data_IF_175477442162
#
_entry.id   IF_175477442162
#
_cell.length_a   1.000
_cell.length_b   1.000
_cell.length_c   1.000
_cell.angle_alpha   90.00
_cell.angle_beta   90.00
_cell.angle_gamma   90.00
#
_symmetry.space_group_name_H-M   'P 1'
#
loop_
_entity.id
_entity.type
_entity.pdbx_description
1 polymer ?
#
# COMPACT_ATOMS: atom_id res chain seq x y z
N UNK A 1 -7.75 -3.14 -30.71
CA UNK A 1 -7.10 -3.51 -32.22
C UNK A 1 -7.80 -4.83 -32.63
N UNK A 2 -7.54 -5.95 -31.36
CA UNK A 2 -8.90 -7.44 -31.38
C UNK A 2 -10.04 -6.95 -31.53
N UNK A 3 -10.92 -6.02 -31.01
CA UNK A 3 -11.74 -5.66 -31.28
C UNK A 3 -12.41 -5.41 -33.06
N UNK A 4 -11.60 -4.06 -33.39
CA UNK A 4 -12.12 -4.26 -35.01
C UNK A 4 -11.58 -5.47 -35.60
N UNK A 5 -10.63 -6.33 -35.19
CA UNK A 5 -10.54 -7.59 -35.88
C UNK A 5 -11.97 -8.09 -36.16
N UNK A 6 -12.87 -8.90 -34.98
CA UNK A 6 -13.36 -9.27 -34.97
C UNK A 6 -14.59 -8.84 -35.65
N UNK A 7 -14.97 -7.44 -35.57
CA UNK A 7 -15.94 -6.78 -36.48
C UNK A 7 -15.34 -7.01 -38.18
N UNK A 8 -14.30 -6.74 -38.21
CA UNK A 8 -13.93 -7.05 -39.57
C UNK A 8 -14.49 -8.38 -40.25
N UNK A 9 -14.10 -9.44 -39.18
CA UNK A 9 -14.49 -10.87 -39.29
C UNK A 9 -15.88 -11.46 -39.60
N UNK A 10 -16.39 -10.43 -38.64
CA UNK A 10 -18.12 -10.19 -38.99
C UNK A 10 -18.86 -9.98 -40.09
N UNK A 11 -18.36 -8.73 -40.61
CA UNK A 11 -18.34 -8.17 -42.22
C UNK A 11 -18.02 -8.83 -43.08
N UNK A 12 -16.86 -9.41 -42.76
CA UNK A 12 -16.25 -10.15 -44.03
C UNK A 12 -17.44 -11.71 -44.09
N UNK A 13 -17.46 -12.28 -43.15
CA UNK A 13 -18.39 -13.64 -43.06
C UNK A 13 -20.18 -13.41 -43.37
N UNK A 14 -20.56 -11.93 -42.89
CA UNK A 14 -21.67 -11.66 -43.64
C UNK A 14 -21.55 -11.14 -45.42
N UNK A 15 -20.99 -11.29 -45.40
CA UNK A 15 -20.91 -11.14 -46.94
C UNK A 15 -20.20 -12.07 -47.98
N UNK A 16 -20.16 -13.66 -47.20
CA UNK A 16 -19.75 -14.36 -47.60
C UNK A 16 -18.18 -14.79 -47.93
N UNK A 17 -17.63 -13.56 -47.49
CA UNK A 17 -16.61 -13.87 -47.99
C UNK A 17 -15.10 -14.72 -47.24
N UNK A 18 -15.75 -15.54 -46.87
CA UNK A 18 -15.27 -16.52 -46.09
C UNK A 18 -13.55 -16.86 -46.03
N UNK A 19 -12.79 -17.10 -46.91
CA UNK A 19 -11.95 -17.16 -47.54
C UNK A 19 -10.55 -15.55 -47.11
N UNK A 20 -11.45 -14.63 -46.85
CA UNK A 20 -10.72 -13.36 -46.44
C UNK A 20 -10.70 -13.28 -44.74
N UNK A 21 -11.87 -14.10 -44.12
CA UNK A 21 -11.82 -14.65 -42.45
C UNK A 21 -11.08 -14.63 -42.06
N UNK A 22 -10.19 -16.00 -42.69
CA UNK A 22 -8.84 -17.07 -42.30
C UNK A 22 -7.61 -15.71 -41.78
N UNK A 23 -7.44 -14.81 -42.33
CA UNK A 23 -5.88 -14.20 -41.73
C UNK A 23 -6.11 -13.02 -40.70
N UNK A 24 -7.77 -12.75 -40.81
CA UNK A 24 -7.79 -12.17 -39.40
C UNK A 24 -8.21 -12.74 -38.39
N UNK A 25 -8.88 -13.95 -38.34
CA UNK A 25 -8.95 -15.21 -37.23
C UNK A 25 -7.45 -15.72 -36.86
N UNK A 26 -6.70 -15.95 -37.38
CA UNK A 26 -5.33 -16.52 -37.36
C UNK A 26 -4.35 -15.61 -36.48
N UNK A 27 -4.18 -14.27 -37.33
CA UNK A 27 -3.74 -13.22 -36.46
C UNK A 27 -4.53 -12.54 -35.03
N UNK A 28 -5.39 -12.28 -35.09
CA UNK A 28 -6.15 -12.22 -33.78
C UNK A 28 -5.63 -13.04 -32.48
N UNK A 29 -6.23 -14.52 -32.93
CA UNK A 29 -5.44 -15.56 -32.52
C UNK A 29 -4.22 -15.34 -31.70
N UNK A 30 -3.30 -15.41 -32.55
CA UNK A 30 -1.90 -15.07 -32.31
C UNK A 30 -1.26 -13.75 -31.15
N UNK A 31 -2.20 -12.47 -31.84
CA UNK A 31 -2.40 -11.37 -30.78
C UNK A 31 -2.60 -11.93 -29.12
N UNK A 32 -4.22 -12.45 -29.73
CA UNK A 32 -4.44 -13.14 -28.17
C UNK A 32 -3.69 -13.91 -27.10
N UNK A 33 -2.85 -15.08 -28.14
CA UNK A 33 -1.74 -15.47 -27.25
C UNK A 33 -0.54 -14.77 -26.80
N UNK A 34 -0.24 -13.93 -27.42
CA UNK A 34 1.27 -13.17 -27.22
C UNK A 34 0.79 -12.24 -25.94
N UNK A 35 -0.39 -11.62 -26.21
CA UNK A 35 -1.03 -10.60 -24.85
C UNK A 35 -1.67 -11.80 -23.72
N UNK A 36 -1.86 -12.40 -23.71
CA UNK A 36 -2.44 -13.16 -22.56
C UNK A 36 -3.80 -12.69 -22.77
N UNK A 37 -4.55 -12.32 -24.09
CA UNK A 37 -5.98 -11.97 -23.42
C UNK A 37 -6.61 -13.38 -24.29
N UNK A 38 -7.13 -14.25 -23.04
CA UNK A 38 -7.40 -16.01 -23.40
C UNK A 38 -9.32 -15.01 -23.58
N UNK A 39 -9.43 -14.08 -22.63
CA UNK A 39 -11.69 -13.80 -23.63
C UNK A 39 -11.48 -13.79 -25.37
N UNK A 40 -10.25 -12.99 -25.51
CA UNK A 40 -10.43 -12.62 -27.17
C UNK A 40 -9.98 -13.70 -27.66
N UNK A 41 -9.08 -14.50 -26.77
CA UNK A 41 -8.63 -16.29 -27.68
C UNK A 41 -9.98 -16.88 -27.86
N UNK A 42 -11.00 -16.93 -27.28
CA UNK A 42 -12.07 -17.60 -27.35
C UNK A 42 -12.71 -17.43 -28.31
N UNK A 43 -12.83 -15.93 -28.47
CA UNK A 43 -13.71 -15.51 -29.50
C UNK A 43 -13.57 -15.80 -30.83
N UNK A 44 -11.77 -15.97 -30.75
CA UNK A 44 -11.38 -16.17 -32.44
C UNK A 44 -11.21 -18.07 -32.49
N UNK A 45 -11.13 -18.79 -31.24
CA UNK A 45 -11.77 -20.21 -31.36
C UNK A 45 -13.18 -20.16 -32.14
N UNK A 46 -14.28 -19.70 -31.25
CA UNK A 46 -15.56 -19.45 -32.10
C UNK A 46 -15.71 -19.21 -33.66
N UNK A 47 -14.57 -18.70 -33.88
CA UNK A 47 -14.32 -18.62 -35.29
C UNK A 47 -14.36 -19.45 -36.19
N UNK A 48 -12.98 -19.65 -35.98
CA UNK A 48 -12.17 -21.22 -36.30
C UNK A 48 -13.55 -22.43 -36.53
N UNK A 49 -14.33 -22.16 -35.47
CA UNK A 49 -15.21 -23.47 -35.70
C UNK A 49 -16.46 -22.97 -36.79
N UNK A 50 -16.93 -21.94 -36.37
CA UNK A 50 -17.89 -21.24 -37.14
C UNK A 50 -17.51 -22.06 -39.05
N UNK A 51 -15.89 -21.18 -39.39
CA UNK A 51 -15.63 -21.68 -40.87
C UNK A 51 -15.56 -23.04 -41.04
N UNK A 52 -15.08 -23.84 -39.75
CA UNK A 52 -15.08 -25.47 -40.12
C UNK A 52 -15.89 -25.73 -39.93
N UNK A 53 -17.72 -25.06 -39.49
CA UNK A 53 -18.86 -25.96 -40.24
C UNK A 53 -19.24 -25.34 -41.91
N UNK A 54 -18.68 -24.89 -42.41
CA UNK A 54 -18.90 -24.16 -43.60
C UNK A 54 -17.89 -23.99 -44.79
N UNK A 55 -16.69 -24.18 -44.77
CA UNK A 55 -15.75 -24.68 -45.56
C UNK A 55 -15.48 -25.84 -45.29
N UNK A 56 -13.88 -26.08 -46.90
CA UNK A 56 -13.77 -26.87 -46.63
C UNK A 56 -12.23 -27.43 -46.27
N UNK A 57 -12.08 -28.02 -45.41
CA UNK A 57 -11.25 -28.31 -44.33
C UNK A 57 -9.99 -28.52 -44.71
N UNK A 58 -9.70 -28.61 -45.77
CA UNK A 58 -8.21 -28.74 -46.47
C UNK A 58 -7.07 -27.16 -45.90
N UNK A 59 -8.07 -26.34 -46.03
CA UNK A 59 -7.57 -24.63 -45.58
C UNK A 59 -7.73 -24.57 -44.45
N UNK A 60 -7.84 -25.55 -43.49
CA UNK A 60 -8.40 -25.30 -42.15
C UNK A 60 -7.61 -25.77 -40.88
N UNK A 61 -6.91 -25.30 -39.62
CA UNK A 61 -6.50 -26.39 -38.91
C UNK A 61 -7.56 -27.87 -38.41
N UNK A 62 -6.93 -28.38 -37.75
CA UNK A 62 -8.15 -29.25 -37.55
C UNK A 62 -8.50 -29.08 -36.22
N UNK A 63 -9.69 -29.88 -36.29
CA UNK A 63 -11.13 -29.11 -35.61
C UNK A 63 -10.20 -29.64 -33.74
N UNK A 64 -9.75 -31.36 -33.89
CA UNK A 64 -9.37 -31.11 -32.13
C UNK A 64 -8.27 -30.22 -31.87
N UNK A 65 -7.41 -29.72 -32.75
CA UNK A 65 -6.18 -28.47 -32.68
C UNK A 65 -7.22 -26.95 -32.00
N UNK A 66 -8.46 -27.15 -32.66
CA UNK A 66 -9.33 -25.85 -32.35
C UNK A 66 -9.30 -25.76 -31.01
N UNK A 67 -10.48 -26.97 -30.88
CA UNK A 67 -11.03 -27.78 -29.51
C UNK A 67 -10.00 -27.94 -28.21
N UNK A 68 -8.64 -27.98 -28.31
CA UNK A 68 -7.60 -28.28 -27.50
C UNK A 68 -7.10 -26.76 -27.05
N UNK A 69 -7.05 -26.02 -28.04
CA UNK A 69 -6.99 -24.35 -27.88
C UNK A 69 -8.09 -24.05 -27.26
N UNK A 70 -9.00 -24.01 -27.59
CA UNK A 70 -10.26 -23.44 -26.26
C UNK A 70 -10.48 -23.91 -25.06
N UNK A 71 -9.83 -25.13 -25.18
CA UNK A 71 -9.45 -25.83 -23.86
C UNK A 71 -8.59 -25.00 -22.98
N UNK A 72 -7.64 -25.10 -23.73
CA UNK A 72 -6.35 -24.49 -23.24
C UNK A 72 -7.00 -22.79 -22.45
N UNK A 73 -7.78 -22.13 -23.39
CA UNK A 73 -7.68 -20.71 -23.25
C UNK A 73 -9.29 -20.66 -21.98
N UNK A 74 -9.76 -21.38 -22.01
CA UNK A 74 -10.76 -21.77 -20.22
C UNK A 74 -10.21 -22.23 -19.66
N UNK A 75 -9.50 -22.77 -19.59
CA UNK A 75 -8.37 -23.13 -18.10
C UNK A 75 -7.45 -21.88 -17.72
N UNK A 76 -6.89 -21.21 -18.77
CA UNK A 76 -6.04 -20.31 -18.50
C UNK A 76 -7.40 -19.10 -17.70
N UNK A 77 -8.38 -18.47 -18.54
CA UNK A 77 -9.14 -17.83 -17.77
C UNK A 77 -9.96 -18.15 -16.45
N UNK A 78 -10.08 -19.90 -15.84
CA UNK A 78 -9.93 -20.14 -14.76
C UNK A 78 -9.41 -19.93 -13.87
N UNK A 79 -7.83 -19.82 -14.43
CA UNK A 79 -6.67 -20.05 -13.43
C UNK A 79 -6.61 -18.85 -12.88
N UNK A 80 -6.41 -17.49 -14.12
CA UNK A 80 -6.59 -16.03 -13.44
C UNK A 80 -7.53 -15.66 -12.96
N UNK A 81 -8.79 -16.06 -12.86
CA UNK A 81 -10.23 -15.42 -12.22
C UNK A 81 -9.35 -15.76 -10.90
N UNK A 82 -9.53 -17.24 -10.43
CA UNK A 82 -9.35 -17.55 -9.19
C UNK A 82 -7.93 -17.24 -8.56
N UNK A 83 -7.12 -16.84 -9.40
CA UNK A 83 -5.72 -16.10 -8.51
C UNK A 83 -6.01 -14.60 -8.26
N UNK A 84 -6.32 -13.77 -9.92
CA UNK A 84 -6.94 -12.11 -9.28
C UNK A 84 -8.08 -12.36 -8.02
N UNK A 85 -9.17 -13.11 -7.43
CA UNK A 85 -10.15 -13.65 -6.52
C UNK A 85 -9.16 -13.51 -5.41
N UNK A 86 -7.97 -14.64 -5.32
CA UNK A 86 -7.54 -14.47 -4.01
C UNK A 86 -6.62 -13.04 -3.74
N UNK A 87 -6.00 -12.35 -4.66
CA UNK A 87 -5.30 -11.12 -4.51
C UNK A 87 -6.47 -10.07 -3.70
N UNK A 88 -7.57 -9.70 -4.45
CA UNK A 88 -8.95 -9.08 -4.32
C UNK A 88 -8.73 -9.49 -2.59
N UNK A 89 -9.11 -10.51 -2.23
CA UNK A 89 -9.49 -11.06 -0.98
C UNK A 89 -8.76 -9.96 0.02
N UNK A 90 -7.14 -10.38 -0.44
CA UNK A 90 -6.31 -10.12 0.16
C UNK A 90 -6.01 -8.22 0.63
N UNK A 91 -6.40 -7.70 -0.55
CA UNK A 91 -6.30 -6.28 -0.42
C UNK A 91 -7.40 -5.60 0.12
N UNK A 92 -8.75 -6.88 -0.10
CA UNK A 92 -9.92 -6.15 0.92
C UNK A 92 -9.58 -6.21 2.59
N UNK A 93 -8.62 -7.52 3.03
CA UNK A 93 -8.47 -7.82 4.33
C UNK A 93 -7.51 -6.50 4.64
N UNK A 94 -6.82 -6.02 3.62
CA UNK A 94 -5.71 -4.95 4.08
C UNK A 94 -6.33 -3.30 4.33
N UNK A 95 -7.18 -3.64 3.50
CA UNK A 95 -8.13 -2.12 3.95
C UNK A 95 -8.76 -1.97 5.11
N UNK A 96 -9.30 -3.31 5.91
CA UNK A 96 -10.00 -3.46 6.65
C UNK A 96 -9.51 -4.29 8.22
N UNK A 97 -8.14 -4.80 8.04
CA UNK A 97 -7.40 -4.91 9.08
C UNK A 97 -6.64 -4.13 9.59
N UNK A 98 -6.90 -3.87 11.46
CA UNK A 98 -5.98 -2.91 11.66
C UNK A 98 -5.01 -3.95 13.05
N UNK A 99 -5.30 -5.46 12.53
CA UNK A 99 -3.97 -5.89 13.19
C UNK A 99 -4.30 -7.64 12.63
N UNK A 100 -3.72 -8.01 11.99
CA UNK A 100 -3.77 -9.37 11.01
C UNK A 100 -3.33 -10.41 12.04
N UNK A 101 -3.00 -10.11 13.46
CA UNK A 101 -3.54 -11.48 14.50
C UNK A 101 -4.50 -11.98 14.45
N UNK A 102 -5.19 -10.86 14.29
CA UNK A 102 -7.11 -11.34 14.79
C UNK A 102 -7.36 -13.02 13.85
N UNK A 103 -8.37 -13.39 15.24
CA UNK A 103 -8.52 -14.66 14.38
C UNK A 103 -9.63 -14.51 12.89
N UNK A 104 -9.85 -13.72 12.62
CA UNK A 104 -10.73 -13.86 11.63
C UNK A 104 -9.88 -13.33 10.25
N UNK A 105 -9.04 -12.50 10.48
CA UNK A 105 -8.13 -12.83 9.14
C UNK A 105 -7.10 -13.44 8.73
N UNK A 106 -7.03 -14.05 10.61
CA UNK A 106 -5.78 -15.33 9.90
C UNK A 106 -6.66 -16.69 9.00
N UNK A 107 -7.96 -16.71 9.69
CA UNK A 107 -8.87 -17.79 8.68
C UNK A 107 -8.66 -17.41 7.26
N UNK A 108 -8.85 -16.22 6.69
CA UNK A 108 -8.43 -15.80 5.06
C UNK A 108 -6.98 -16.32 4.52
N UNK A 109 -6.53 -16.12 5.39
CA UNK A 109 -5.01 -15.89 4.71
C UNK A 109 -4.33 -17.35 4.71
N UNK A 110 -5.00 -18.50 5.98
CA UNK A 110 -4.76 -19.94 6.37
C UNK A 110 -6.19 -20.77 4.62
N UNK A 111 -7.13 -19.88 4.38
CA UNK A 111 -7.84 -20.18 3.22
C UNK A 111 -6.88 -20.29 2.08
N UNK A 112 -6.51 -19.02 1.82
CA UNK A 112 -5.61 -19.11 0.45
C UNK A 112 -4.44 -19.66 0.24
N UNK A 113 -3.70 -19.71 1.60
CA UNK A 113 -2.48 -20.75 1.92
C UNK A 113 -2.90 -22.18 1.22
N UNK A 114 -4.13 -22.65 1.78
CA UNK A 114 -3.89 -24.44 1.52
C UNK A 114 -5.15 -24.36 0.30
N UNK A 115 -5.56 -23.34 -0.41
CA UNK A 115 -6.50 -23.23 -1.51
C UNK A 115 -5.17 -24.24 -2.61
N UNK A 116 -5.66 -25.00 -3.44
CA UNK A 116 -5.22 -26.02 -3.97
C UNK A 116 -3.84 -25.85 -5.04
N UNK A 117 -4.25 -24.89 -5.54
CA UNK A 117 -3.23 -23.99 -6.59
C UNK A 117 -2.10 -23.36 -5.72
N UNK A 118 -2.23 -23.00 -4.53
CA UNK A 118 -1.08 -22.38 -3.96
C UNK A 118 -0.07 -23.53 -3.08
N UNK A 119 -1.09 -24.64 -2.60
CA UNK A 119 -0.76 -25.32 -1.62
C UNK A 119 0.14 -26.64 -2.42
N UNK A 120 0.07 -26.95 -3.43
CA UNK A 120 1.00 -27.62 -4.24
C UNK A 120 2.14 -26.73 -5.03
N UNK A 121 2.59 -26.10 -4.36
CA UNK A 121 3.59 -24.98 -4.82
C UNK A 121 4.36 -25.02 -6.69
N UNK A 122 3.13 -25.01 -7.24
CA UNK A 122 3.58 -25.27 -8.75
C UNK A 122 3.04 -23.95 -9.17
N UNK A 123 3.79 -22.84 -9.83
CA UNK A 123 3.65 -21.93 -10.34
C UNK A 123 3.07 -21.95 -11.60
N UNK A 124 1.60 -21.45 -11.88
CA UNK A 124 1.42 -21.06 -12.65
C UNK A 124 2.44 -20.84 -14.19
N UNK A 125 1.48 -21.04 -15.36
CA UNK A 125 2.13 -20.93 -16.64
C UNK A 125 1.98 -19.40 -17.50
N UNK A 126 0.72 -19.43 -16.64
CA UNK A 126 0.21 -17.66 -17.39
C UNK A 126 0.70 -16.06 -16.56
N UNK A 127 1.28 -15.32 -17.49
CA UNK A 127 2.18 -14.42 -16.86
C UNK A 127 1.09 -13.88 -15.51
N UNK A 128 -0.11 -13.36 -16.08
CA UNK A 128 -0.77 -12.66 -14.86
C UNK A 128 -1.18 -13.54 -13.69
N UNK A 129 -1.73 -15.34 -13.95
CA UNK A 129 -1.40 -16.14 -12.84
C UNK A 129 -0.24 -15.98 -11.93
N UNK A 130 0.82 -16.27 -13.02
CA UNK A 130 2.20 -16.17 -11.64
C UNK A 130 2.31 -14.60 -10.98
N UNK A 131 2.41 -13.75 -11.24
CA UNK A 131 2.51 -12.26 -10.98
C UNK A 131 1.57 -12.61 -9.66
N UNK A 132 0.20 -13.19 -9.55
CA UNK A 132 -0.58 -13.46 -8.40
C UNK A 132 -0.42 -14.20 -7.46
N UNK A 133 0.28 -15.25 -7.97
CA UNK A 133 0.93 -16.30 -7.49
C UNK A 133 2.21 -15.73 -6.47
N UNK A 134 2.81 -14.71 -7.27
CA UNK A 134 4.13 -14.56 -5.94
C UNK A 134 3.90 -13.39 -5.90
N UNK A 135 2.58 -12.85 -5.83
CA UNK A 135 2.01 -11.99 -4.81
C UNK A 135 1.57 -12.27 -3.60
N UNK A 136 0.74 -13.38 -3.98
CA UNK A 136 0.03 -14.33 -2.63
C UNK A 136 0.97 -14.82 -1.94
N UNK A 137 2.32 -15.49 -2.17
CA UNK A 137 3.10 -16.12 -1.41
C UNK A 137 4.19 -14.53 -0.90
N UNK A 138 4.30 -13.43 -1.24
CA UNK A 138 4.70 -12.68 -0.43
C UNK A 138 3.97 -12.12 0.38
N UNK A 139 2.50 -11.87 0.62
CA UNK A 139 1.82 -12.20 1.75
C UNK A 139 1.56 -12.91 2.73
N UNK A 140 2.00 -14.41 2.36
CA UNK A 140 1.93 -15.12 2.75
C UNK A 140 3.42 -15.08 3.97
N UNK A 141 4.62 -14.68 3.40
CA UNK A 141 5.61 -14.72 3.88
C UNK A 141 5.67 -13.16 5.00
N UNK A 142 5.10 -12.11 4.65
CA UNK A 142 5.45 -10.90 5.29
C UNK A 142 4.14 -11.22 6.37
N UNK A 143 3.39 -11.78 6.09
CA UNK A 143 2.01 -11.31 7.36
C UNK A 143 1.91 -12.58 8.24
N UNK A 144 1.97 -14.05 7.43
CA UNK A 144 1.86 -14.93 8.38
C UNK A 144 3.40 -15.09 9.12
N UNK A 145 4.35 -15.14 8.09
CA UNK A 145 5.96 -16.26 8.94
C UNK A 145 6.92 -14.70 9.27
N UNK A 146 6.08 -13.25 9.29
CA UNK A 146 6.91 -12.32 9.72
C UNK A 146 8.30 -11.81 9.41
N UNK A 147 8.39 -12.59 7.88
CA UNK A 147 10.05 -12.68 6.77
C UNK A 147 9.41 -11.64 6.01
N UNK A 148 9.98 -9.97 6.08
CA UNK A 148 9.79 -9.39 5.20
C UNK A 148 11.06 -9.19 4.08
N UNK A 149 11.98 -9.99 4.33
CA UNK A 149 13.21 -10.76 3.43
C UNK A 149 12.70 -11.44 2.22
N UNK A 150 12.09 -12.34 2.65
CA UNK A 150 11.33 -13.54 2.00
C UNK A 150 10.43 -12.98 1.43
N UNK A 151 9.43 -11.90 1.48
CA UNK A 151 8.68 -10.87 1.18
C UNK A 151 9.02 -9.86 0.02
N UNK A 152 10.14 -9.49 0.24
CA UNK A 152 10.98 -8.46 -1.03
C UNK A 152 11.57 -9.74 -1.84
N UNK A 153 12.08 -10.85 -1.68
CA UNK A 153 12.33 -11.67 -2.77
C UNK A 153 11.37 -12.04 -3.44
N UNK A 154 10.20 -12.53 -3.37
CA UNK A 154 9.54 -13.14 -3.98
C UNK A 154 8.80 -11.38 -5.02
N UNK A 155 8.80 -10.10 -4.51
CA UNK A 155 8.77 -8.75 -5.33
C UNK A 155 9.69 -8.94 -5.90
N UNK A 156 11.01 -8.74 -6.04
CA UNK A 156 12.45 -9.09 -6.81
C UNK A 156 11.67 -10.10 -7.89
N UNK A 157 11.35 -11.69 -7.68
CA UNK A 157 10.97 -12.51 -8.19
C UNK A 157 9.57 -11.54 -9.91
N UNK A 158 8.59 -10.89 -9.11
CA UNK A 158 7.90 -10.21 -9.95
C UNK A 158 8.54 -9.17 -10.98
N UNK A 159 9.27 -8.40 -10.39
CA UNK A 159 10.07 -7.41 -11.63
C UNK A 159 10.55 -8.29 -12.41
N UNK A 160 11.74 -9.10 -12.04
CA UNK A 160 12.48 -10.00 -12.99
C UNK A 160 11.09 -10.74 -14.16
N UNK A 161 9.97 -11.15 -13.65
CA UNK A 161 9.09 -11.22 -14.93
C UNK A 161 8.39 -10.19 -15.48
N UNK A 162 8.20 -9.25 -14.99
CA UNK A 162 7.84 -7.82 -15.41
C UNK A 162 9.08 -7.50 -16.47
N UNK A 163 10.50 -7.53 -16.55
CA UNK A 163 11.26 -7.19 -17.31
C UNK A 163 11.38 -8.77 -18.35
N UNK A 164 10.94 -9.62 -18.65
CA UNK A 164 10.96 -10.59 -19.35
C UNK A 164 9.70 -10.83 -20.34
N UNK A 165 9.38 -9.56 -19.90
CA UNK A 165 7.35 -9.28 -20.60
C UNK A 165 7.19 -8.13 -20.79
N UNK A 166 8.25 -7.06 -21.50
CA UNK A 166 8.42 -5.80 -21.60
C UNK A 166 6.88 -5.45 -22.06
N UNK A 167 5.91 -6.21 -22.86
CA UNK A 167 4.91 -5.87 -24.11
C UNK A 167 3.52 -5.75 -22.78
N UNK A 168 4.44 -6.41 -21.72
CA UNK A 168 2.76 -6.48 -20.58
C UNK A 168 2.76 -5.45 -19.64
N UNK A 169 3.89 -4.60 -19.81
CA UNK A 169 4.51 -3.14 -19.09
C UNK A 169 3.79 -2.36 -19.73
N UNK A 170 3.61 -2.20 -21.15
CA UNK A 170 2.60 -0.94 -22.24
C UNK A 170 1.29 -1.63 -21.68
N UNK A 171 0.50 -2.77 -21.80
CA UNK A 171 -0.64 -3.00 -21.79
C UNK A 171 -1.20 -2.83 -20.38
N UNK A 172 -0.37 -3.21 -19.20
CA UNK A 172 -0.70 -3.22 -17.39
C UNK A 172 0.41 -2.15 -16.95
N UNK A 173 0.27 -0.85 -17.03
CA UNK A 173 1.37 0.28 -16.76
C UNK A 173 1.31 0.57 -15.19
N UNK A 174 -0.12 0.17 -14.96
CA UNK A 174 -0.26 0.88 -13.83
C UNK A 174 -0.24 -0.52 -12.54
N UNK A 175 -0.46 -1.98 -13.07
CA UNK A 175 0.30 -2.85 -12.68
C UNK A 175 1.68 -2.92 -11.91
N UNK A 176 2.14 -2.61 -13.22
CA UNK A 176 3.45 -2.53 -12.86
C UNK A 176 4.03 -1.01 -11.82
N UNK A 177 3.53 -0.37 -12.36
CA UNK A 177 3.88 0.75 -11.09
C UNK A 177 3.44 0.38 -9.48
N UNK A 178 2.65 -0.44 -9.30
CA UNK A 178 2.07 -1.21 -8.13
C UNK A 178 3.37 -2.00 -7.35
N UNK A 179 3.69 -2.95 -8.27
CA UNK A 179 4.30 -3.97 -8.32
C UNK A 179 5.95 -3.12 -7.67
N UNK A 180 6.48 -2.83 -8.63
CA UNK A 180 7.16 -1.42 -8.16
C UNK A 180 7.38 -0.88 -6.60
N UNK A 181 6.08 0.00 -6.88
CA UNK A 181 5.83 0.14 -5.68
C UNK A 181 6.39 -0.33 -4.49
N UNK A 182 5.28 -1.99 -4.51
CA UNK A 182 5.67 -2.59 -2.99
C UNK A 182 6.71 -3.05 -3.23
N UNK A 183 8.13 -3.25 -4.25
CA UNK A 183 8.86 -3.60 -4.28
C UNK A 183 10.29 -2.83 -3.17
N UNK A 184 9.56 -1.25 -3.81
CA UNK A 184 10.15 -0.37 -2.98
C UNK A 184 10.07 0.06 -1.70
N UNK A 185 8.76 -0.70 -0.83
CA UNK A 185 8.18 -0.57 0.74
C UNK A 185 9.02 -1.79 1.23
N UNK A 186 9.25 -2.62 0.26
CA UNK A 186 9.62 -3.73 1.70
C UNK A 186 11.47 -3.66 1.68
N UNK A 187 12.10 -3.02 0.15
CA UNK A 187 13.40 -2.78 0.42
C UNK A 187 13.68 -1.35 1.42
N UNK A 188 12.49 -0.43 1.62
CA UNK A 188 12.53 0.44 2.63
C UNK A 188 12.82 -0.42 4.09
N UNK A 189 11.31 -1.43 4.35
CA UNK A 189 11.06 -2.25 5.85
C UNK A 189 12.63 -2.81 5.94
N UNK A 190 13.20 -3.82 4.66
CA UNK A 190 14.38 -4.18 5.37
C UNK A 190 16.13 -3.52 5.19
N UNK A 191 15.61 -2.85 5.23
CA UNK A 191 16.96 -1.40 4.95
C UNK A 191 17.77 -1.30 3.67
N UNK A 192 17.32 -1.74 3.18
CA UNK A 192 18.21 -1.56 1.73
C UNK A 192 18.02 -0.50 0.90
N UNK A 193 18.24 0.68 1.12
CA UNK A 193 17.41 2.02 0.77
C UNK A 193 18.18 2.66 -0.24
N UNK A 194 19.49 1.55 -0.71
CA UNK A 194 20.45 2.76 -1.13
C UNK A 194 20.08 3.07 -2.84
N UNK A 195 19.35 2.21 -3.67
CA UNK A 195 18.59 2.43 -4.88
C UNK A 195 17.13 2.96 -5.13
N UNK A 196 16.84 2.84 -3.87
CA UNK A 196 15.17 3.70 -4.10
C UNK A 196 14.85 4.66 -4.57
N UNK A 197 15.46 5.68 -3.94
CA UNK A 197 15.24 6.92 -5.51
C UNK A 197 15.25 6.50 -7.05
N UNK A 198 16.07 5.80 -7.51
CA UNK A 198 16.48 5.55 -8.57
C UNK A 198 15.01 4.81 -9.29
N UNK A 199 14.64 3.57 -8.14
CA UNK A 199 13.78 2.93 -8.50
C UNK A 199 12.30 4.48 -8.68
N UNK A 200 12.22 5.24 -7.57
CA UNK A 200 10.65 6.08 -7.80
C UNK A 200 11.01 6.84 -9.04
N UNK A 201 12.28 7.28 -9.74
CA UNK A 201 12.49 8.03 -10.72
C UNK A 201 11.91 7.27 -12.21
N UNK A 202 12.09 5.80 -12.04
CA UNK A 202 11.84 4.86 -13.19
C UNK A 202 10.58 5.17 -13.45
N UNK A 203 9.53 5.54 -12.64
CA UNK A 203 7.61 5.25 -12.75
C UNK A 203 7.61 6.80 -13.60
N UNK A 204 8.39 7.93 -13.86
CA UNK A 204 8.47 8.73 -14.76
C UNK A 204 8.28 8.68 -15.80
N UNK A 205 9.16 7.99 -16.24
CA UNK A 205 8.86 6.90 -17.68
C UNK A 205 7.59 6.05 -18.29
N UNK A 206 6.64 5.75 -17.19
CA UNK A 206 5.58 4.88 -17.31
C UNK A 206 4.50 5.80 -17.97
N UNK A 207 4.22 5.22 -19.37
CA UNK A 207 3.02 5.59 -19.99
C UNK A 207 2.05 5.30 -19.88
N UNK A 208 1.23 6.31 -19.13
CA UNK A 208 -0.10 6.01 -18.69
C UNK A 208 -2.02 5.92 -19.92
N UNK A 209 -2.84 5.23 -20.18
CA UNK A 209 -4.06 5.38 -20.92
C UNK A 209 -4.61 6.12 -20.47
N UNK A 210 -4.86 6.21 -19.30
CA UNK A 210 -6.03 6.66 -18.36
C UNK A 210 -4.91 7.95 -17.24
N UNK A 211 -5.90 9.38 -17.07
CA UNK A 211 -5.23 10.39 -16.56
C UNK A 211 -5.79 9.44 -14.71
N UNK A 212 -6.86 8.79 -14.74
CA UNK A 212 -7.09 8.67 -13.16
C UNK A 212 -5.78 7.21 -13.13
N UNK A 213 -5.35 6.61 -13.59
CA UNK A 213 -4.24 5.56 -13.01
C UNK A 213 -3.04 6.36 -13.00
N UNK A 214 -2.50 7.36 -14.10
CA UNK A 214 -1.60 8.12 -13.71
C UNK A 214 -1.68 9.09 -12.24
N UNK A 215 -2.88 9.60 -11.91
CA UNK A 215 -2.72 10.22 -10.37
C UNK A 215 -2.96 9.43 -9.45
N UNK A 216 -3.29 7.75 -9.69
CA UNK A 216 -3.43 7.04 -8.67
C UNK A 216 -2.00 6.15 -8.33
N UNK A 217 -1.03 6.29 -9.53
CA UNK A 217 -0.16 6.19 -9.04
C UNK A 217 0.84 7.11 -8.57
N UNK A 218 1.03 8.28 -8.75
CA UNK A 218 1.73 9.48 -8.29
C UNK A 218 1.07 9.89 -6.63
N UNK A 219 -0.09 9.72 -6.63
CA UNK A 219 -0.30 9.23 -5.03
C UNK A 219 -0.08 8.24 -3.94
N UNK A 220 -0.01 7.11 -4.38
CA UNK A 220 1.13 5.92 -4.14
C UNK A 220 2.26 5.91 -4.25
N UNK A 221 2.94 6.95 -5.06
CA UNK A 221 4.46 7.41 -4.86
C UNK A 221 4.61 7.97 -3.92
N UNK A 222 3.89 9.22 -3.42
CA UNK A 222 3.99 10.17 -2.29
C UNK A 222 3.81 9.18 -1.01
N UNK A 223 2.82 8.11 -0.97
CA UNK A 223 3.00 7.65 0.05
C UNK A 223 4.11 6.73 0.82
N UNK A 224 4.80 6.09 -1.03
CA UNK A 224 5.81 5.48 -0.28
C UNK A 224 7.14 6.13 -0.17
N UNK A 225 6.97 7.68 -0.63
CA UNK A 225 7.94 8.82 -0.68
C UNK A 225 8.06 9.11 1.01
N UNK A 226 6.48 9.31 1.69
CA UNK A 226 6.67 9.36 3.07
C UNK A 226 7.31 8.77 3.23
N UNK A 227 6.59 7.46 3.60
CA UNK A 227 7.24 6.12 4.20
C UNK A 227 8.70 5.95 4.60
N UNK A 228 9.54 6.40 3.52
CA UNK A 228 11.22 6.91 3.05
C UNK A 228 11.49 7.81 4.05
N UNK A 229 10.79 8.84 3.82
CA UNK A 229 11.67 9.84 4.69
C UNK A 229 10.51 9.95 6.46
N UNK A 230 9.75 9.16 6.11
CA UNK A 230 9.56 8.36 8.06
C UNK A 230 10.34 7.70 8.44
N UNK A 231 11.21 6.38 7.67
CA UNK A 231 12.05 5.63 8.22
C UNK A 231 13.59 6.32 8.00
N UNK A 232 13.52 7.71 7.33
CA UNK A 232 14.85 7.86 6.88
C UNK A 232 14.96 9.66 7.01
N UNK A 233 14.58 10.12 8.51
CA UNK A 233 14.24 11.79 8.71
C UNK A 233 15.75 12.51 8.39
N UNK A 234 16.66 12.18 7.79
CA UNK A 234 17.76 12.93 7.66
C UNK A 234 17.64 12.73 6.04
N UNK A 235 17.32 12.53 5.32
CA UNK A 235 16.94 12.35 4.34
C UNK A 235 16.78 14.58 3.92
N UNK A 236 17.64 15.27 3.19
CA UNK A 236 17.45 16.70 2.97
C UNK A 236 16.12 16.44 2.05
N UNK A 237 15.22 17.75 2.48
CA UNK A 237 14.14 18.08 1.14
C UNK A 237 12.73 17.83 1.87
N UNK A 238 12.84 17.33 3.12
CA UNK A 238 11.05 16.65 3.73
C UNK A 238 9.99 17.37 4.15
N UNK A 239 10.27 18.69 4.51
CA UNK A 239 9.66 19.58 4.24
C UNK A 239 9.05 20.31 3.20
N UNK A 240 10.25 20.23 2.53
CA UNK A 240 9.37 20.64 0.59
C UNK A 240 9.10 19.32 -0.11
N UNK A 241 9.16 18.62 0.41
CA UNK A 241 8.83 16.63 -0.01
C UNK A 241 6.85 17.56 0.12
N UNK A 242 6.71 17.44 1.81
CA UNK A 242 5.62 17.34 2.31
C UNK A 242 4.22 18.85 1.69
N UNK A 243 4.95 20.04 1.40
CA UNK A 243 4.38 21.22 0.93
C UNK A 243 4.14 20.96 -0.79
N UNK A 244 5.10 20.29 -1.88
CA UNK A 244 4.88 19.48 -2.82
C UNK A 244 3.44 18.52 -3.19
N UNK A 245 3.51 18.24 -2.12
CA UNK A 245 2.52 16.47 -1.80
C UNK A 245 1.13 17.46 -1.36
N UNK A 246 1.56 18.09 -0.78
CA UNK A 246 0.32 19.14 0.06
C UNK A 246 -0.57 19.80 -1.14
N UNK A 247 0.29 20.76 -2.08
CA UNK A 247 0.06 21.14 -3.17
C UNK A 247 -0.85 20.23 -4.03
N UNK A 248 -0.36 19.03 -4.43
CA UNK A 248 -0.22 17.93 -5.30
C UNK A 248 -2.00 17.98 -4.96
N UNK A 249 -2.07 17.35 -3.37
CA UNK A 249 -3.26 16.89 -2.78
C UNK A 249 -4.23 17.49 -3.29
N UNK A 250 -4.04 18.69 -2.83
CA UNK A 250 -5.08 20.06 -3.47
C UNK A 250 -5.47 20.06 -4.79
N UNK A 251 -4.35 20.17 -5.75
CA UNK A 251 -4.62 20.21 -7.45
C UNK A 251 -5.64 19.23 -7.60
N UNK A 252 -5.69 17.82 -6.77
CA UNK A 252 -6.33 16.92 -7.40
C UNK A 252 -6.72 16.22 -6.58
N UNK A 253 -7.98 16.84 -5.35
CA UNK A 253 -8.70 16.79 -4.32
C UNK A 253 -10.05 15.77 -4.77
N UNK A 254 -10.69 15.83 -6.21
CA UNK A 254 -11.75 15.74 -6.48
C UNK A 254 -11.48 14.44 -7.36
N UNK A 255 -10.37 13.83 -7.50
CA UNK A 255 -9.95 12.43 -7.99
C UNK A 255 -9.44 11.74 -7.00
N UNK A 256 -8.92 11.98 -5.80
CA UNK A 256 -8.87 11.41 -4.44
C UNK A 256 -9.57 11.44 -3.14
N UNK A 257 -9.77 9.74 -2.88
CA UNK A 257 -10.55 9.62 -1.66
C UNK A 257 -9.67 10.04 -0.82
N UNK A 258 -10.94 10.52 0.39
CA UNK A 258 -10.80 11.20 2.27
C UNK A 258 -10.12 9.97 2.38
N UNK A 259 -10.45 8.69 2.47
CA UNK A 259 -9.17 8.03 3.18
C UNK A 259 -7.57 8.70 3.09
N UNK A 260 -7.26 8.47 1.70
CA UNK A 260 -6.20 9.25 1.92
C UNK A 260 -5.34 9.90 2.36
N UNK A 261 -6.56 11.44 2.26
CA UNK A 261 -6.48 12.48 2.89
C UNK A 261 -5.80 12.33 4.33
N UNK A 262 -6.62 11.45 5.18
CA UNK A 262 -6.85 11.15 6.52
C UNK A 262 -5.15 10.54 6.92
N UNK A 263 -4.80 9.46 5.99
CA UNK A 263 -2.80 9.01 5.97
C UNK A 263 -2.37 9.83 5.27
N UNK A 264 -2.31 11.12 4.75
CA UNK A 264 -1.63 11.87 4.32
C UNK A 264 -1.19 12.89 5.59
N UNK A 265 -2.79 13.69 6.00
CA UNK A 265 -2.43 14.51 7.07
C UNK A 265 -1.34 13.85 8.03
N UNK A 266 -2.03 12.31 8.79
CA UNK A 266 -1.38 11.45 10.07
C UNK A 266 0.32 11.60 9.52
N UNK A 267 0.48 11.47 8.18
CA UNK A 267 2.05 11.04 7.99
C UNK A 267 2.76 12.89 8.28
N UNK A 268 1.93 13.61 7.82
CA UNK A 268 2.74 14.99 7.68
C UNK A 268 2.87 15.81 8.77
N UNK A 269 1.61 15.39 10.09
CA UNK A 269 1.49 15.74 11.44
C UNK A 269 2.79 15.09 12.05
N UNK A 270 3.11 13.74 11.78
CA UNK A 270 4.15 13.13 12.61
C UNK A 270 5.71 14.03 11.53
N UNK A 271 6.08 14.25 10.82
CA UNK A 271 7.12 14.40 10.17
C UNK A 271 7.41 16.27 10.73
N UNK A 272 6.12 16.71 10.69
CA UNK A 272 6.28 17.97 11.41
C UNK A 272 6.63 17.61 12.08
N UNK A 273 6.33 17.53 13.35
CA UNK A 273 6.33 17.09 14.40
C UNK A 273 7.64 16.79 14.87
N UNK A 274 8.39 15.72 14.36
CA UNK A 274 9.61 15.19 14.33
C UNK A 274 10.71 16.10 14.07
N UNK A 275 10.06 16.97 12.99
CA UNK A 275 11.40 18.36 12.65
C UNK A 275 11.11 19.89 13.41
N UNK A 276 10.18 19.35 14.45
CA UNK A 276 10.37 20.77 15.84
C UNK A 276 9.14 21.49 15.20
N UNK A 277 8.63 21.53 13.47
CA UNK A 277 7.67 22.24 13.05
C UNK A 277 6.39 22.54 14.09
N UNK A 278 6.15 22.35 15.33
CA UNK A 278 4.79 22.13 15.94
C UNK A 278 3.88 23.19 15.68
N UNK A 279 4.05 24.26 14.87
CA UNK A 279 2.61 25.51 14.63
C UNK A 279 2.45 24.71 13.20
N UNK A 280 3.06 24.45 12.56
CA UNK A 280 2.97 23.48 10.78
C UNK A 280 2.17 21.98 10.95
N UNK A 281 3.07 21.52 11.73
CA UNK A 281 2.18 19.62 12.43
C UNK A 281 0.85 20.09 13.19
N UNK A 282 0.56 21.54 13.78
CA UNK A 282 -0.77 21.52 14.50
C UNK A 282 -1.84 21.83 13.58
N UNK A 283 -1.57 22.65 12.42
CA UNK A 283 -2.37 23.32 11.73
C UNK A 283 -3.02 21.64 10.65
N UNK A 284 -1.88 20.93 10.03
CA UNK A 284 -2.53 19.75 9.22
C UNK A 284 -3.09 18.80 10.09
N UNK A 285 -2.56 19.00 11.61
CA UNK A 285 -3.57 18.15 12.90
C UNK A 285 -4.95 18.26 12.84
N UNK A 286 -4.96 19.36 12.65
CA UNK A 286 -6.68 20.32 12.58
C UNK A 286 -7.09 19.90 11.49
N UNK A 287 -6.57 19.78 10.49
CA UNK A 287 -7.33 19.34 9.08
C UNK A 287 -7.47 17.88 8.91
N UNK A 288 -6.85 17.02 9.69
CA UNK A 288 -7.07 15.75 9.95
C UNK A 288 -8.04 15.59 10.92
N UNK A 289 -8.63 15.91 12.03
CA UNK A 289 -9.46 16.07 12.75
C UNK A 289 -11.06 16.49 11.85
N UNK A 290 -10.82 17.14 11.01
CA UNK A 290 -11.73 17.77 10.49
C UNK A 290 -12.69 16.63 9.13
N UNK A 291 -11.93 15.91 9.09
CA UNK A 291 -12.20 14.73 7.83
C UNK A 291 -12.62 14.10 8.49
N UNK A 292 -14.29 14.13 7.64
CA UNK A 292 -15.31 12.71 7.90
C UNK A 292 -15.06 11.44 8.06
N UNK A 293 -14.06 10.90 6.99
CA UNK A 293 -13.17 9.53 7.43
C UNK A 293 -12.52 9.34 8.57
N UNK A 294 -12.17 10.42 9.37
CA UNK A 294 -11.94 9.80 10.75
C UNK A 294 -13.02 9.06 11.77
N UNK A 295 -14.54 9.27 10.94
CA UNK A 295 -15.15 8.80 12.66
C UNK A 295 -14.65 6.88 11.86
N UNK A 296 -14.58 6.43 11.28
CA UNK A 296 -14.46 5.04 11.49
C UNK A 296 -12.81 4.26 12.03
N UNK A 297 -12.19 5.56 12.60
CA UNK A 297 -10.65 5.30 12.81
C UNK A 297 -10.59 5.89 14.16
N UNK A 298 -10.91 5.32 15.18
CA UNK A 298 -11.04 5.49 16.62
C UNK A 298 -9.53 5.40 17.54
N UNK A 299 -8.74 5.05 16.53
CA UNK A 299 -7.15 4.63 16.79
C UNK A 299 -6.66 6.39 16.43
N UNK A 300 -7.10 6.62 15.17
CA UNK A 300 -6.36 8.17 14.77
C UNK A 300 -7.10 9.26 15.55
N UNK A 301 -8.33 8.80 15.82
CA UNK A 301 -9.06 9.94 17.26
C UNK A 301 -8.17 9.95 18.10
N UNK A 302 -7.93 8.82 19.18
CA UNK A 302 -7.08 9.00 20.19
C UNK A 302 -5.56 9.40 19.88
N UNK A 303 -5.14 8.96 18.53
CA UNK A 303 -3.92 10.06 18.31
C UNK A 303 -4.09 11.47 17.93
N UNK A 304 -4.82 11.58 17.45
CA UNK A 304 -5.11 13.49 17.37
C UNK A 304 -5.29 13.72 18.27
N UNK A 305 -6.10 13.24 19.49
CA UNK A 305 -6.27 14.26 21.04
C UNK A 305 -5.24 13.90 21.66
N UNK A 306 -4.44 13.02 21.85
CA UNK A 306 -2.84 13.24 22.55
C UNK A 306 -1.61 14.22 21.39
N UNK A 307 -1.84 13.98 20.23
CA UNK A 307 -0.75 14.90 19.53
C UNK A 307 -1.51 16.29 19.61
N UNK A 308 -1.99 17.09 19.73
CA UNK A 308 -2.85 17.89 19.95
C UNK A 308 -2.00 18.73 20.90
N UNK A 309 -2.93 17.51 21.93
CA UNK A 309 -1.83 18.05 23.72
C UNK A 309 -0.51 18.77 23.83
N UNK A 310 0.37 17.31 22.99
CA UNK A 310 1.55 17.51 23.08
C UNK A 310 2.00 18.84 21.96
N UNK A 311 1.36 19.02 20.93
CA UNK A 311 1.43 20.09 20.42
C UNK A 311 1.60 21.61 20.88
N UNK A 312 0.47 21.64 21.68
CA UNK A 312 0.47 22.93 22.28
C UNK A 312 1.41 23.20 23.90
N UNK A 313 1.80 21.95 24.12
CA UNK A 313 2.86 21.53 25.13
C UNK A 313 3.90 22.32 24.62
N UNK A 314 4.53 21.93 23.24
CA UNK A 314 5.66 22.23 22.84
C UNK A 314 5.61 23.69 22.39
N UNK A 315 4.62 24.07 22.35
CA UNK A 315 4.41 25.49 21.96
C UNK A 315 4.36 26.54 23.36
N UNK A 316 4.25 25.91 24.32
CA UNK A 316 3.85 26.73 25.91
C UNK A 316 2.74 27.20 26.23
N UNK A 317 2.09 26.81 25.19
CA UNK A 317 0.88 27.15 25.50
C UNK A 317 -0.29 26.33 26.69
N UNK A 318 0.75 26.49 28.04
CA UNK A 318 -0.12 25.77 29.03
C UNK A 318 -1.56 25.48 29.88
N UNK A 319 -2.48 27.17 29.32
CA UNK A 319 -3.62 26.91 29.70
C UNK A 319 -4.25 26.48 28.76
N UNK A 320 -4.39 26.36 27.80
CA UNK A 320 -5.35 25.71 26.34
C UNK A 320 -4.64 23.91 26.77
N UNK A 321 -3.20 23.50 27.33
CA UNK A 321 -2.86 22.02 27.52
C UNK A 321 -3.92 21.66 28.49
N UNK A 322 -4.28 22.74 29.88
CA UNK A 322 -4.78 22.42 30.91
C UNK A 322 -5.75 22.09 30.30
N UNK A 323 -6.68 22.90 29.74
CA UNK A 323 -8.17 23.07 29.27
C UNK A 323 -8.21 21.53 28.17
N UNK A 324 -7.14 21.00 27.38
CA UNK A 324 -7.33 19.68 26.43
C UNK A 324 -7.42 18.78 27.41
N UNK A 325 -6.40 18.94 28.53
CA UNK A 325 -6.52 17.64 29.38
C UNK A 325 -7.72 17.45 29.87
N UNK A 326 -8.52 18.31 30.76
CA UNK A 326 -9.89 18.13 30.98
C UNK A 326 -10.88 17.63 30.02
N UNK A 327 -10.60 18.26 28.69
CA UNK A 327 -11.92 17.36 27.80
C UNK A 327 -11.14 16.16 27.56
N UNK A 328 -10.37 15.52 27.07
CA UNK A 328 -9.33 14.10 27.18
C UNK A 328 -9.91 13.75 27.78
N UNK A 329 -9.93 13.77 29.36
CA UNK A 329 -10.14 12.81 30.36
C UNK A 329 -11.80 12.76 30.44
N UNK A 330 -12.23 13.58 30.04
CA UNK A 330 -13.90 13.13 30.26
C UNK A 330 -14.12 12.56 28.80
N UNK A 331 -13.42 12.68 27.58
CA UNK A 331 -13.56 11.80 26.38
C UNK A 331 -13.10 10.24 26.77
N UNK A 332 -12.13 9.94 27.45
CA UNK A 332 -11.87 8.74 27.44
C UNK A 332 -12.93 8.00 28.56
N UNK A 333 -13.20 9.04 29.63
CA UNK A 333 -14.67 8.31 30.56
C UNK A 333 -15.52 7.86 30.60
N UNK A 334 -15.96 8.53 29.15
CA UNK A 334 -16.74 8.02 28.18
C UNK A 334 -17.11 6.54 27.18
N UNK A 335 -15.96 6.52 26.66
CA UNK A 335 -15.47 5.76 25.60
C UNK A 335 -15.23 4.15 26.18
N UNK A 336 -15.34 3.87 27.51
CA UNK A 336 -15.75 2.57 27.86
C UNK A 336 -13.58 1.92 27.99
N UNK A 337 -12.77 2.38 27.49
CA UNK A 337 -11.77 1.61 27.06
C UNK A 337 -11.10 2.94 26.97
N UNK A 338 -10.29 3.29 28.09
CA UNK A 338 -9.11 4.01 28.04
C UNK A 338 -7.56 3.13 28.46
N UNK A 339 -6.44 3.16 27.47
CA UNK A 339 -5.57 2.55 27.41
C UNK A 339 -4.74 3.09 28.72
N UNK A 340 -3.81 1.81 28.86
CA UNK A 340 -3.14 2.17 30.55
C UNK A 340 -1.72 3.56 29.61
N UNK A 341 -1.69 3.04 28.78
CA UNK A 341 -0.76 4.47 27.76
C UNK A 341 -1.20 5.96 27.99
N UNK A 342 -2.92 6.25 27.54
CA UNK A 342 -3.29 7.17 27.47
C UNK A 342 -3.50 7.86 29.03
N UNK A 343 -3.97 6.58 30.14
CA UNK A 343 -3.92 7.33 31.63
C UNK A 343 -2.71 7.78 32.18
N UNK A 344 -1.63 7.16 31.98
CA UNK A 344 0.14 7.78 32.23
C UNK A 344 -0.03 8.70 31.92
N UNK A 345 0.00 8.74 30.32
CA UNK A 345 0.03 10.18 29.40
C UNK A 345 -0.63 11.49 30.24
N UNK A 346 -1.71 11.38 30.41
CA UNK A 346 -2.84 12.62 30.81
C UNK A 346 -2.07 12.64 32.18
N UNK A 347 -1.58 11.51 33.30
CA UNK A 347 -1.23 11.70 34.19
C UNK A 347 0.21 13.00 34.18
N UNK A 348 0.54 12.36 33.33
CA UNK A 348 2.54 13.18 33.29
C UNK A 348 1.76 14.29 33.10
N UNK A 349 1.09 14.81 32.18
CA UNK A 349 1.56 16.20 31.30
C UNK A 349 0.36 17.01 32.34
N UNK A 350 -0.84 16.15 33.10
CA UNK A 350 -1.00 17.16 34.55
C UNK A 350 0.05 17.06 35.64
N UNK A 351 0.71 16.67 35.69
CA UNK A 351 1.77 16.80 36.83
C UNK A 351 3.07 18.00 36.32
N UNK A 352 3.63 18.05 35.37
CA UNK A 352 4.14 18.34 34.37
C UNK A 352 3.79 20.27 34.45
N UNK A 353 2.20 20.28 33.71
CA UNK A 353 1.75 21.94 33.89
C UNK A 353 1.52 22.48 35.15
N UNK A 354 1.36 21.80 36.39
CA UNK A 354 1.34 22.10 37.86
C UNK A 354 2.77 22.53 38.68
N UNK A 355 3.69 21.34 38.70
CA UNK A 355 4.71 21.16 39.30
C UNK A 355 5.68 21.50 38.58
N UNK A 356 6.37 22.72 37.46
CA UNK A 356 7.87 22.58 37.04
C UNK A 356 8.92 22.15 38.10
N UNK A 357 9.36 20.65 37.21
CA UNK A 357 10.63 20.31 37.18
C UNK A 357 10.95 19.37 38.33
N UNK A 358 10.36 19.11 38.91
CA UNK A 358 10.19 18.16 40.03
C UNK A 358 10.74 16.62 40.57
N UNK A 359 11.62 16.35 40.88
CA UNK A 359 11.72 14.97 40.92
C UNK A 359 11.06 13.71 40.78
N UNK A 360 9.63 14.16 41.15
CA UNK A 360 8.27 12.91 40.54
C UNK A 360 8.14 13.62 39.41
N UNK A 361 8.43 14.18 38.86
CA UNK A 361 7.85 14.39 37.07
C UNK A 361 9.10 14.27 36.38
N UNK A 362 10.31 13.98 36.53
CA UNK A 362 11.28 12.96 36.17
C UNK A 362 11.33 11.64 36.11
N UNK A 363 10.83 11.16 37.51
CA UNK A 363 10.97 9.70 37.12
C UNK A 363 9.29 9.34 37.18
N UNK A 364 8.38 10.37 36.67
CA UNK A 364 6.89 9.97 36.00
C UNK A 364 7.26 9.79 34.25
N UNK A 365 7.95 10.55 34.14
CA UNK A 365 8.70 10.88 32.76
C UNK A 365 9.06 9.65 32.32
N UNK A 366 10.27 9.00 33.39
CA UNK A 366 11.10 7.67 32.78
C UNK A 366 9.69 6.67 32.96
N UNK A 367 9.43 6.50 34.12
CA UNK A 367 8.25 5.40 33.63
C UNK A 367 7.49 4.95 32.56
N UNK A 368 6.83 6.45 32.09
CA UNK A 368 6.00 6.37 31.19
C UNK A 368 6.78 6.11 29.89
N UNK A 369 7.66 6.49 29.61
CA UNK A 369 8.75 6.11 28.36
C UNK A 369 9.24 4.73 28.56
N UNK A 370 9.35 3.86 29.57
CA UNK A 370 10.02 2.94 30.04
C UNK A 370 8.58 1.85 29.97
N UNK A 371 7.30 2.08 29.64
CA UNK A 371 5.68 1.49 29.39
C UNK A 371 5.64 1.28 28.20
N UNK A 372 6.11 2.69 27.83
CA UNK A 372 5.66 3.18 26.20
C UNK A 372 6.47 1.72 25.25
N UNK A 373 7.84 1.84 25.29
CA UNK A 373 9.21 0.84 24.87
C UNK A 373 8.66 -0.67 25.33
N UNK A 374 7.54 -1.02 26.53
CA UNK A 374 7.56 -2.51 27.02
C UNK A 374 6.19 -2.70 26.21
N UNK A 375 5.22 -1.93 25.85
CA UNK A 375 4.00 -2.15 25.31
C UNK A 375 4.53 -1.74 23.31
N UNK A 376 5.95 -1.56 23.18
CA UNK A 376 5.90 -1.49 21.77
C UNK A 376 6.81 -2.70 21.50
N UNK A 377 7.00 -4.11 21.87
CA UNK A 377 7.27 -5.30 21.74
C UNK A 377 5.96 -5.44 20.48
N UNK A 378 6.62 -5.83 19.50
CA UNK A 378 5.61 -6.47 18.47
C UNK A 378 5.11 -7.88 18.60
N UNK A 379 5.10 -8.54 20.04
CA UNK A 379 4.56 -9.61 20.44
C UNK A 379 3.46 -9.67 21.06
N UNK A 380 3.35 -8.14 21.05
CA UNK A 380 1.70 -7.79 22.34
C UNK A 380 0.56 -7.49 21.80
N UNK A 381 1.15 -6.85 20.83
CA UNK A 381 0.16 -6.52 19.39
C UNK A 381 0.19 -5.50 18.33
N UNK A 382 -1.15 -4.96 17.89
CA UNK A 382 -0.90 -3.61 17.08
C UNK A 382 -0.21 -2.44 17.98
N UNK A 383 0.76 -1.90 17.30
CA UNK A 383 0.53 -0.65 18.09
C UNK A 383 0.09 0.70 17.77
N UNK A 384 -0.61 1.55 18.77
CA UNK A 384 -1.18 2.81 18.63
C UNK A 384 -0.42 3.55 17.35
N UNK A 385 -0.84 4.48 16.67
CA UNK A 385 -0.50 5.15 15.48
C UNK A 385 0.27 6.67 16.66
N UNK A 386 1.70 6.77 16.10
CA UNK A 386 1.78 7.96 16.49
C UNK A 386 3.02 7.56 18.03
N UNK A 387 3.18 6.72 18.28
CA UNK A 387 3.59 5.54 19.71
C UNK A 387 4.95 5.87 19.71
N UNK A 388 5.79 5.20 18.60
CA UNK A 388 7.03 5.93 18.49
C UNK A 388 7.66 7.03 18.46
N UNK A 389 7.19 8.01 17.73
CA UNK A 389 7.25 10.00 18.10
C UNK A 389 7.01 9.92 18.88
N UNK A 390 6.10 9.49 20.32
CA UNK A 390 5.68 10.05 21.19
C UNK A 390 6.48 9.21 22.31
N UNK A 391 7.05 8.08 21.98
CA UNK A 391 8.25 7.56 22.68
C UNK A 391 9.78 8.12 22.58
N UNK A 392 10.13 8.58 21.46
CA UNK A 392 11.43 9.20 20.90
C UNK A 392 11.38 11.26 21.65
N UNK A 393 9.75 11.37 21.86
CA UNK A 393 9.61 12.93 22.07
C UNK A 393 9.89 12.88 23.58
N UNK A 394 9.15 11.93 24.04
CA UNK A 394 9.89 11.65 25.71
C UNK A 394 11.04 11.22 26.11
N UNK A 395 12.10 10.77 25.47
CA UNK A 395 13.22 10.47 25.48
C UNK A 395 14.10 12.19 25.01
N UNK A 396 13.83 12.51 24.30
CA UNK A 396 14.17 13.68 24.08
C UNK A 396 14.13 14.77 24.96
N UNK A 397 12.63 14.89 25.74
CA UNK A 397 12.98 15.72 27.37
C UNK A 397 13.80 15.10 28.45
N UNK A 398 13.83 13.75 28.16
CA UNK A 398 14.15 13.24 29.55
C UNK A 398 15.77 13.45 28.97
N UNK A 399 16.29 13.68 27.60
CA UNK A 399 17.75 13.93 27.91
C UNK A 399 18.24 15.46 27.72
N UNK A 400 16.90 16.12 27.98
CA UNK A 400 16.83 17.44 27.61
C UNK A 400 17.62 18.04 26.16
N UNK A 401 17.74 17.27 25.17
CA UNK A 401 17.84 17.62 23.57
C UNK A 401 16.55 17.92 23.01
N UNK A 402 16.90 18.83 21.68
CA UNK A 402 15.56 19.20 20.70
C UNK A 402 14.96 17.39 20.16
N UNK A 403 14.12 17.28 19.68
CA UNK A 403 13.80 16.09 19.43
C UNK A 403 14.20 16.12 17.48
N UNK A 404 14.24 17.07 17.09
CA UNK A 404 15.42 16.42 15.99
C UNK A 404 16.74 16.23 15.97
N UNK A 405 17.38 17.07 17.31
CA UNK A 405 18.30 16.51 16.95
C UNK A 405 18.76 14.73 17.78
N UNK A 406 17.63 14.57 19.07
CA UNK A 406 17.76 13.07 19.10
C UNK A 406 17.79 12.39 17.89
N UNK A 407 16.34 12.61 17.30
CA UNK A 407 16.17 11.62 15.89
C UNK A 407 17.55 11.56 14.82
N UNK A 408 18.59 12.72 14.89
CA UNK A 408 19.87 12.63 14.11
C UNK A 408 20.85 11.49 14.63
N UNK A 409 20.95 11.71 16.38
CA UNK A 409 21.78 10.78 17.14
C UNK A 409 21.20 9.07 16.86
N UNK A 410 19.91 8.74 16.59
CA UNK A 410 19.43 7.30 16.40
C UNK A 410 19.69 7.28 15.22
N UNK A 411 19.84 7.73 13.84
CA UNK A 411 19.67 7.41 12.72
C UNK A 411 21.90 7.80 12.24
N UNK A 412 22.23 8.24 13.04
CA UNK A 412 24.06 7.80 12.92
C UNK A 412 24.60 6.84 12.95
N UNK A 413 24.57 6.30 11.90
CA UNK A 413 24.46 4.49 11.44
C UNK A 413 24.10 3.80 10.52
N UNK A 414 22.49 4.03 10.06
CA UNK A 414 21.90 3.63 8.88
C UNK A 414 22.05 4.12 7.86
N UNK A 415 22.26 3.24 6.69
CA UNK A 415 22.34 3.15 5.20
C UNK A 415 22.10 4.27 4.59
N UNK A 416 22.29 5.52 4.07
CA UNK A 416 21.78 6.76 3.25
C UNK A 416 21.12 6.16 2.32
N UNK A 417 20.11 6.96 1.91
CA UNK A 417 19.31 6.77 0.76
C UNK A 417 20.32 7.09 -0.76
N UNK A 418 20.43 6.63 -1.75
CA UNK A 418 21.28 6.85 -2.45
C UNK A 418 20.19 7.21 -3.60
#
# INVERSE_FOLDING_TARGET
MLRKYLENIQLLYARGLLKAVIPWVKKGRNLAVKYELWTYGVHFINWERKLHQVMDKASLRSINEILADGRNFSLNIQEEFEMESMIEELEDLKAIARDFKQVEHRQVLDRIANHPSIKQKKAPKGFISRLCYLKIWSWIAFVKQQDAISAQKYYSSILELWKKHPHQVIMRPTQYAADLLNYVRFTIRTGKVGNVLHLLDSLDNIQFHYKYDRINTIRERYAVELMLAMNYPYTKGRIELMETIQKWLKKHSEMIDARWLVSFNYNFTLIYFTEGEYRKAGLVLKELRNQNALINRPDLHDFAQIMQIILQFEQKEYELVEYLLRAAHRYYQRQETMSQFERMFLEYLKKYTRHSHSDATTKLLKALHKQLCESSDPSTGPFPPGTYEVAFWLESKIKKISLPELMRKKMEGRPTVG
#
